data_IF_162988977415
#
_entry.id   IF_162988977415
#
_cell.length_a   1.000
_cell.length_b   1.000
_cell.length_c   1.000
_cell.angle_alpha   90.00
_cell.angle_beta   90.00
_cell.angle_gamma   90.00
#
_symmetry.space_group_name_H-M   'P 1'
#
loop_
_entity.id
_entity.type
_entity.pdbx_description
1 polymer ?
#
# COMPACT_ATOMS: atom_id res chain seq x y z
N UNK A 1 -7.73 -17.07 26.86
CA UNK A 1 -6.47 -16.91 26.61
C UNK A 1 -5.56 -17.17 25.46
N UNK A 2 -4.94 -15.84 25.00
CA UNK A 2 -4.08 -15.73 24.07
C UNK A 2 -3.21 -16.58 23.56
N UNK A 3 -2.05 -16.57 25.02
CA UNK A 3 -1.19 -17.74 25.29
C UNK A 3 -1.25 -18.83 25.18
N UNK A 4 -2.28 -19.51 25.61
CA UNK A 4 -3.01 -20.77 25.69
C UNK A 4 -3.18 -21.23 24.32
N UNK A 5 -3.40 -20.69 23.30
CA UNK A 5 -3.35 -21.08 21.40
C UNK A 5 -2.67 -21.73 21.33
N UNK A 6 -2.75 -22.38 20.23
CA UNK A 6 -1.76 -22.90 19.23
C UNK A 6 -1.15 -22.29 18.32
N UNK A 7 -0.10 -21.92 18.03
CA UNK A 7 0.18 -20.83 17.02
C UNK A 7 1.19 -21.81 15.83
N UNK A 8 0.85 -21.65 14.73
CA UNK A 8 -0.13 -20.05 14.22
C UNK A 8 -1.96 -20.14 14.06
N UNK A 9 -2.12 -19.63 14.87
CA UNK A 9 -3.80 -19.32 15.16
C UNK A 9 -4.36 -19.03 14.19
N UNK A 10 -4.81 -19.74 13.06
CA UNK A 10 -5.82 -19.92 11.89
C UNK A 10 -7.68 -19.39 12.64
N UNK A 11 -8.36 -18.32 12.07
CA UNK A 11 -9.40 -18.04 12.15
C UNK A 11 -10.09 -17.74 10.57
N UNK A 12 -11.10 -17.65 10.26
CA UNK A 12 -12.23 -16.69 10.12
C UNK A 12 -13.49 -16.52 10.29
N UNK A 13 -14.25 -15.40 10.03
CA UNK A 13 -15.28 -15.27 10.06
C UNK A 13 -16.15 -14.55 9.24
N UNK A 14 -17.21 -14.47 9.09
CA UNK A 14 -18.56 -13.96 8.72
C UNK A 14 -19.27 -13.41 9.49
N UNK A 15 -19.66 -12.17 9.22
CA UNK A 15 -20.53 -10.99 9.88
C UNK A 15 -20.90 -9.51 9.23
N UNK A 16 -21.76 -8.83 9.80
CA UNK A 16 -21.81 -7.42 9.55
C UNK A 16 -20.80 -6.97 10.77
N UNK A 17 -20.39 -5.76 10.23
CA UNK A 17 -19.16 -5.15 10.88
C UNK A 17 -19.41 -3.53 10.41
N UNK A 18 -19.29 -2.60 11.58
CA UNK A 18 -19.25 -1.41 11.53
C UNK A 18 -18.23 -0.46 11.52
N UNK A 19 -18.08 0.53 10.55
CA UNK A 19 -17.29 1.29 10.01
C UNK A 19 -17.83 3.08 10.61
N UNK A 20 -16.82 4.00 10.87
CA UNK A 20 -17.02 5.33 11.22
C UNK A 20 -16.50 6.08 10.50
N UNK A 21 -16.85 5.36 8.95
CA UNK A 21 -17.43 6.39 7.91
C UNK A 21 -18.16 7.44 7.13
N UNK A 22 -17.45 8.39 6.31
CA UNK A 22 -18.14 8.98 5.65
C UNK A 22 -19.34 8.17 4.73
N UNK A 23 -20.67 7.67 4.73
CA UNK A 23 -21.54 7.22 3.96
C UNK A 23 -21.39 7.44 2.13
N UNK A 24 -21.49 7.13 1.61
CA UNK A 24 -21.65 7.11 -0.04
C UNK A 24 -22.29 5.65 -0.66
N UNK A 25 -21.90 6.39 -2.41
CA UNK A 25 -22.44 5.50 -3.01
C UNK A 25 -21.06 4.25 -2.82
N UNK A 26 -21.75 2.70 -2.61
CA UNK A 26 -21.03 1.98 -2.33
C UNK A 26 -20.33 1.79 -0.86
N UNK A 27 -20.38 2.84 0.05
CA UNK A 27 -19.83 3.03 1.26
C UNK A 27 -21.02 3.00 2.73
N UNK A 28 -21.26 1.77 3.17
CA UNK A 28 -21.94 1.82 4.14
C UNK A 28 -21.70 1.60 5.46
N UNK A 29 -21.80 2.10 6.25
CA UNK A 29 -21.34 2.15 7.83
C UNK A 29 -21.95 0.49 8.32
N UNK A 30 -22.34 -0.22 8.18
CA UNK A 30 -22.78 -1.68 8.08
C UNK A 30 -22.71 -2.40 7.75
N UNK A 31 -21.98 -3.50 6.73
CA UNK A 31 -22.12 -4.17 5.97
C UNK A 31 -21.16 -5.30 6.09
N UNK A 32 -21.92 -6.38 5.16
CA UNK A 32 -21.07 -8.23 5.58
C UNK A 32 -19.64 -7.97 5.14
N UNK A 33 -18.56 -8.43 6.47
CA UNK A 33 -17.53 -9.03 5.57
C UNK A 33 -17.01 -10.49 5.99
N UNK A 34 -16.47 -10.92 5.15
CA UNK A 34 -15.97 -11.88 5.48
C UNK A 34 -14.19 -11.95 5.38
N UNK A 35 -13.75 -12.48 6.84
CA UNK A 35 -12.32 -12.02 6.95
C UNK A 35 -11.88 -13.80 7.43
N UNK A 36 -10.02 -13.56 7.47
CA UNK A 36 -9.56 -14.52 7.79
C UNK A 36 -8.29 -13.89 8.06
N UNK A 37 -7.54 -14.65 9.45
CA UNK A 37 -6.47 -13.70 10.05
C UNK A 37 -5.68 -15.27 10.60
N UNK A 38 -4.47 -15.04 10.29
CA UNK A 38 -3.28 -16.06 10.31
C UNK A 38 -2.13 -15.15 11.61
N UNK A 39 -2.66 -15.58 13.04
CA UNK A 39 -2.12 -14.83 13.81
C UNK A 39 -1.01 -15.74 14.54
N UNK A 40 0.28 -15.40 14.88
CA UNK A 40 1.66 -15.96 15.84
C UNK A 40 2.67 -16.68 14.31
N UNK A 41 2.41 -16.03 13.38
CA UNK A 41 3.42 -17.01 12.32
C UNK A 41 4.71 -16.28 12.45
N UNK A 42 5.71 -17.23 12.57
CA UNK A 42 7.13 -16.13 12.44
C UNK A 42 7.70 -15.83 11.62
N UNK A 43 7.48 -15.87 10.11
CA UNK A 43 7.62 -15.92 8.42
C UNK A 43 6.62 -15.35 7.86
N UNK A 44 7.02 -14.80 7.02
CA UNK A 44 6.33 -14.27 5.07
C UNK A 44 5.63 -15.41 4.36
N UNK A 45 5.71 -16.78 5.21
CA UNK A 45 4.55 -17.68 4.14
C UNK A 45 3.22 -17.54 4.99
N UNK A 46 2.66 -17.03 5.65
CA UNK A 46 1.75 -16.47 6.32
C UNK A 46 0.87 -15.74 5.04
N UNK A 47 1.94 -14.62 5.04
CA UNK A 47 1.57 -13.63 3.85
C UNK A 47 1.32 -14.56 2.81
N UNK A 48 1.66 -15.00 2.22
CA UNK A 48 1.56 -16.02 0.63
C UNK A 48 0.67 -16.94 1.33
N UNK A 49 0.74 -17.66 2.23
CA UNK A 49 -1.11 -18.53 2.16
C UNK A 49 -2.04 -17.72 2.18
N UNK A 50 -2.16 -16.09 2.71
CA UNK A 50 -3.60 -15.03 2.65
C UNK A 50 -3.79 -14.96 1.13
N UNK A 51 -2.60 -14.80 0.52
CA UNK A 51 -2.33 -14.32 -0.74
C UNK A 51 -3.45 -15.70 -2.12
N UNK A 52 -2.42 -16.71 -1.62
CA UNK A 52 -3.53 -17.80 -2.11
C UNK A 52 -4.29 -18.29 -1.85
N UNK A 53 -5.48 -17.89 -0.44
CA UNK A 53 -6.25 -18.08 -0.14
C UNK A 53 -7.10 -17.08 -0.49
N UNK A 54 -6.65 -15.99 -0.96
CA UNK A 54 -7.43 -15.10 -1.59
C UNK A 54 -8.16 -15.40 -3.16
N UNK A 55 -6.77 -15.91 -3.72
CA UNK A 55 -7.41 -16.59 -5.73
C UNK A 55 -8.03 -17.36 -5.25
N UNK A 56 -7.95 -18.89 -4.29
CA UNK A 56 -8.41 -20.11 -4.05
C UNK A 56 -10.20 -19.25 -4.33
N UNK A 57 -10.73 -18.54 -3.22
CA UNK A 57 -11.84 -17.56 -3.18
C UNK A 57 -12.52 -17.07 -4.55
N UNK A 58 -11.44 -16.54 -4.90
CA UNK A 58 -12.12 -15.86 -6.03
C UNK A 58 -12.32 -17.08 -7.35
N UNK A 59 -11.24 -18.19 -7.33
CA UNK A 59 -11.91 -19.41 -8.30
C UNK A 59 -13.37 -20.02 -7.33
N UNK A 60 -13.69 -19.74 -6.38
CA UNK A 60 -14.64 -20.67 -5.76
C UNK A 60 -16.09 -19.91 -5.71
N UNK A 61 -15.55 -18.68 -5.96
CA UNK A 61 -16.60 -17.53 -6.36
C UNK A 61 -17.14 -17.91 -8.09
N UNK A 62 -17.00 -18.63 -8.36
CA UNK A 62 -16.97 -18.40 -10.20
C UNK A 62 -15.88 -17.89 -11.18
N UNK A 63 -15.27 -16.61 -10.05
CA UNK A 63 -14.03 -15.70 -11.04
C UNK A 63 -13.09 -16.77 -11.56
N UNK A 64 -12.66 -16.77 -12.56
CA UNK A 64 -11.61 -17.46 -13.48
C UNK A 64 -10.49 -17.04 -13.04
N UNK A 65 -9.20 -17.47 -13.18
CA UNK A 65 -7.70 -16.79 -12.94
C UNK A 65 -7.62 -16.24 -14.68
N UNK A 66 -7.12 -15.02 -14.34
CA UNK A 66 -6.81 -13.61 -15.39
C UNK A 66 -7.87 -12.91 -15.54
N UNK A 67 -8.57 -13.49 -14.79
CA UNK A 67 -10.12 -11.76 -14.62
C UNK A 67 -10.04 -10.88 -13.28
N UNK A 68 -8.68 -11.54 -12.49
CA UNK A 68 -8.80 -10.33 -10.89
C UNK A 68 -6.71 -10.41 -11.10
N UNK A 69 -6.46 -10.11 -10.65
CA UNK A 69 -5.41 -9.71 -9.66
C UNK A 69 -4.95 -9.40 -8.34
N UNK A 70 -4.28 -10.30 -7.58
CA UNK A 70 -4.01 -10.26 -6.06
C UNK A 70 -2.66 -9.28 -6.17
N UNK A 71 -3.09 -8.20 -5.44
CA UNK A 71 -2.06 -7.01 -5.74
C UNK A 71 -1.01 -7.00 -3.69
N UNK A 72 -0.13 -7.61 -3.66
CA UNK A 72 0.64 -7.49 -2.22
C UNK A 72 1.84 -6.41 -2.38
N UNK A 73 1.53 -5.61 -0.93
CA UNK A 73 2.84 -4.43 -1.08
C UNK A 73 3.48 -5.07 0.71
N UNK A 74 4.81 -4.50 0.55
CA UNK A 74 5.15 -4.45 1.37
C UNK A 74 5.74 -2.87 2.10
N UNK A 75 5.23 -2.83 3.55
CA UNK A 75 5.19 -1.25 3.97
C UNK A 75 7.23 -0.82 3.82
N UNK A 76 7.65 -1.65 4.52
CA UNK A 76 9.01 -1.25 4.00
C UNK A 76 9.87 -1.38 2.89
N UNK A 77 9.35 -1.33 1.80
CA UNK A 77 9.84 -0.46 0.97
C UNK A 77 9.63 0.63 0.54
N UNK A 78 8.49 1.36 1.10
CA UNK A 78 8.13 2.87 1.72
C UNK A 78 8.97 2.83 1.99
N UNK A 79 9.13 2.48 3.47
CA UNK A 79 10.59 3.10 4.73
C UNK A 79 11.60 3.54 4.39
N UNK A 80 11.58 2.33 3.10
CA UNK A 80 13.23 2.52 2.68
C UNK A 80 13.36 4.08 1.48
N UNK A 81 12.56 3.87 0.78
CA UNK A 81 12.70 4.81 -0.09
C UNK A 81 12.29 6.20 0.65
N UNK A 82 11.82 6.56 1.46
CA UNK A 82 11.29 7.43 2.74
C UNK A 82 12.85 8.22 3.41
N UNK A 83 13.25 6.96 3.64
CA UNK A 83 14.64 7.11 4.33
C UNK A 83 15.86 7.44 2.94
N UNK A 84 15.77 6.89 2.10
CA UNK A 84 16.44 7.27 0.80
C UNK A 84 16.62 8.79 0.51
N UNK A 85 15.23 9.08 0.66
CA UNK A 85 15.00 10.55 0.58
C UNK A 85 15.02 11.64 1.53
N UNK A 86 15.84 11.37 2.60
CA UNK A 86 16.18 11.99 4.12
C UNK A 86 15.29 12.08 5.38
N UNK A 87 14.05 11.11 4.76
CA UNK A 87 12.54 11.33 5.39
C UNK A 87 12.77 10.34 6.87
N UNK A 88 13.78 9.83 7.32
CA UNK A 88 14.41 8.96 8.51
C UNK A 88 13.60 8.87 9.39
N UNK A 89 13.72 10.30 9.98
CA UNK A 89 13.13 10.59 11.26
C UNK A 89 11.65 11.48 11.35
N UNK A 90 11.72 12.01 10.30
CA UNK A 90 10.49 13.20 9.93
C UNK A 90 9.05 12.12 9.64
N UNK A 91 8.78 11.84 11.45
CA UNK A 91 6.91 11.12 10.95
C UNK A 91 6.02 11.61 10.19
N UNK A 92 5.81 13.24 10.70
CA UNK A 92 5.23 13.96 10.02
C UNK A 92 4.99 13.95 8.41
N UNK A 93 5.97 14.22 8.12
CA UNK A 93 6.66 14.42 6.48
C UNK A 93 6.29 12.88 5.83
N UNK A 94 6.47 12.13 6.97
CA UNK A 94 6.36 10.56 6.04
C UNK A 94 4.81 10.50 5.84
N UNK A 95 4.43 10.95 6.59
CA UNK A 95 3.10 10.51 6.84
C UNK A 95 2.06 11.05 5.53
N UNK A 96 2.28 12.39 5.78
CA UNK A 96 2.33 13.47 4.49
C UNK A 96 2.55 12.72 3.06
N UNK A 97 3.72 12.15 2.86
CA UNK A 97 4.11 11.64 1.54
C UNK A 97 3.35 10.19 1.16
N UNK A 98 3.08 9.68 2.37
CA UNK A 98 2.48 7.98 2.22
C UNK A 98 0.93 8.59 1.77
N UNK A 99 0.43 9.56 2.28
CA UNK A 99 -1.09 9.58 2.16
C UNK A 99 -1.70 10.53 0.69
N UNK A 100 -0.14 11.47 0.21
CA UNK A 100 0.14 11.55 -1.47
C UNK A 100 0.21 10.82 -1.88
N UNK A 101 1.02 9.61 -2.11
CA UNK A 101 1.00 8.13 -2.75
C UNK A 101 -0.64 7.51 -2.87
N UNK A 102 -1.17 7.82 -1.82
CA UNK A 102 -2.46 7.08 -1.62
C UNK A 102 -3.21 7.90 -2.44
N UNK A 103 -2.74 9.18 -3.28
CA UNK A 103 -4.06 9.51 -4.01
C UNK A 103 -3.80 8.96 -5.78
N UNK A 104 -2.88 8.32 -6.06
CA UNK A 104 -2.33 8.70 -7.45
C UNK A 104 -3.36 7.88 -8.15
N UNK A 105 -4.24 7.10 -7.58
CA UNK A 105 -5.22 6.15 -8.43
C UNK A 105 -6.32 7.26 -8.46
N UNK A 106 -6.70 8.26 -8.12
CA UNK A 106 -7.87 9.41 -7.82
C UNK A 106 -6.87 10.65 -8.71
N UNK A 107 -5.54 11.20 -8.81
CA UNK A 107 -5.00 12.40 -8.83
C UNK A 107 -4.07 12.32 -10.33
N UNK A 108 -3.70 10.84 -10.11
CA UNK A 108 -2.35 10.31 -11.38
C UNK A 108 -1.21 10.94 -10.57
N UNK A 109 -0.20 10.93 -11.58
CA UNK A 109 1.22 11.42 -11.05
C UNK A 109 1.60 12.80 -10.91
N UNK A 110 0.42 13.55 -11.91
CA UNK A 110 0.78 14.99 -11.73
C UNK A 110 -0.02 15.80 -10.22
N UNK A 111 -1.29 15.46 -9.83
CA UNK A 111 -1.70 15.85 -8.97
C UNK A 111 -0.96 14.57 -7.73
N UNK A 112 0.06 14.10 -7.67
CA UNK A 112 0.87 13.28 -6.51
C UNK A 112 1.99 14.54 -6.26
N UNK A 113 2.72 14.68 -7.72
CA UNK A 113 3.83 15.61 -7.82
C UNK A 113 3.40 16.45 -6.99
N UNK A 114 2.18 17.42 -7.43
CA UNK A 114 1.73 18.54 -6.36
C UNK A 114 1.78 17.98 -4.99
N UNK A 115 1.13 17.42 -4.49
CA UNK A 115 0.84 17.00 -2.80
C UNK A 115 2.67 16.11 -2.11
N UNK A 116 3.20 15.83 -3.22
CA UNK A 116 4.73 15.53 -2.73
C UNK A 116 5.18 16.92 -2.76
N UNK A 117 5.03 18.31 -3.22
CA UNK A 117 5.74 19.90 -3.12
C UNK A 117 5.00 20.86 -2.38
N UNK A 118 4.44 21.61 -2.60
CA UNK A 118 4.00 22.65 -1.52
C UNK A 118 2.35 22.33 -1.31
N UNK A 119 1.96 21.36 -2.59
CA UNK A 119 0.25 21.25 -1.84
C UNK A 119 -0.51 21.14 -3.34
N UNK A 120 -1.62 20.98 -2.91
CA UNK A 120 -2.79 20.80 -4.51
C UNK A 120 -4.10 21.61 -3.79
N UNK A 121 -4.59 22.31 -4.75
CA UNK A 121 -5.73 22.89 -4.80
C UNK A 121 -6.75 22.12 -5.33
N UNK A 122 -7.58 21.56 -4.76
CA UNK A 122 -9.07 20.68 -4.88
C UNK A 122 -9.90 21.73 -5.71
N UNK A 123 -10.04 22.37 -6.89
CA UNK A 123 -11.13 22.78 -7.53
C UNK A 123 -12.17 22.27 -8.26
N UNK A 124 -12.83 21.00 -7.62
CA UNK A 124 -13.68 20.30 -7.73
C UNK A 124 -15.16 21.13 -7.78
N UNK A 125 -15.54 22.26 -8.07
CA UNK A 125 -16.81 22.41 -8.12
C UNK A 125 -17.17 24.07 -7.04
N UNK A 126 -16.36 24.78 -7.16
CA UNK A 126 -16.60 26.13 -6.44
C UNK A 126 -16.00 26.61 -5.39
N UNK A 127 -15.71 26.27 -4.16
CA UNK A 127 -14.43 26.04 -3.10
C UNK A 127 -13.73 25.65 -3.17
N UNK A 128 -12.47 25.54 -3.61
CA UNK A 128 -11.42 24.28 -3.80
C UNK A 128 -10.87 24.57 -2.46
N UNK A 129 -11.13 23.17 -1.63
CA UNK A 129 -9.92 22.82 -0.20
C UNK A 129 -8.69 23.05 -0.66
N UNK A 130 -7.59 23.65 -0.05
CA UNK A 130 -6.22 23.79 -0.75
C UNK A 130 -5.71 22.77 0.32
N UNK A 131 -5.08 21.69 -0.28
CA UNK A 131 -3.98 20.28 0.94
C UNK A 131 -3.27 20.76 0.80
N UNK A 132 -2.15 21.09 2.08
CA UNK A 132 -1.04 21.58 2.26
C UNK A 132 -0.23 19.99 1.67
N UNK A 133 1.17 20.27 1.19
CA UNK A 133 1.89 19.36 0.83
C UNK A 133 2.85 18.87 1.47
N UNK A 134 3.82 18.03 1.38
CA UNK A 134 5.04 17.59 2.04
C UNK A 134 6.11 18.37 2.34
N UNK A 135 6.27 19.21 0.91
CA UNK A 135 7.42 20.23 0.65
C UNK A 135 8.77 19.57 0.40
N UNK A 136 8.66 18.72 -0.15
CA UNK A 136 9.79 18.09 -0.68
C UNK A 136 10.80 19.04 -2.12
N UNK A 137 11.51 18.51 -1.82
CA UNK A 137 12.49 19.28 -3.22
C UNK A 137 11.83 18.25 -4.71
N UNK A 138 12.75 19.22 -5.46
CA UNK A 138 12.24 18.74 -7.19
C UNK A 138 12.98 17.05 -7.03
N UNK A 139 14.07 16.57 -6.65
CA UNK A 139 14.89 15.93 -6.55
C UNK A 139 14.26 14.52 -5.80
N UNK A 140 13.78 14.88 -4.32
CA UNK A 140 13.40 14.25 -3.98
C UNK A 140 11.87 13.48 -4.40
N UNK A 141 11.23 14.72 -4.76
CA UNK A 141 9.88 14.19 -5.89
C UNK A 141 10.20 13.45 -7.06
N UNK A 142 10.91 13.39 -7.91
CA UNK A 142 11.33 12.81 -9.02
C UNK A 142 11.80 11.49 -8.24
N UNK A 143 12.12 11.32 -7.62
CA UNK A 143 12.94 10.03 -7.01
C UNK A 143 12.16 9.09 -5.91
N UNK A 144 10.35 9.73 -5.57
CA UNK A 144 9.36 8.96 -4.99
C UNK A 144 8.53 8.58 -6.10
N UNK A 145 8.55 9.31 -7.36
CA UNK A 145 7.52 9.53 -8.49
C UNK A 145 8.03 8.48 -9.52
N UNK A 146 9.42 7.83 -9.27
CA UNK A 146 10.11 6.61 -9.79
C UNK A 146 9.10 5.39 -10.09
N UNK A 147 8.99 5.26 -8.46
CA UNK A 147 8.08 4.19 -8.22
C UNK A 147 7.42 4.19 -9.05
N UNK A 148 6.24 4.67 -9.56
CA UNK A 148 5.35 4.48 -10.59
C UNK A 148 5.68 4.51 -12.35
N UNK A 149 6.64 4.68 -12.69
CA UNK A 149 7.35 4.37 -13.67
C UNK A 149 7.76 2.47 -13.74
N UNK A 150 8.05 1.26 -12.65
CA UNK A 150 7.51 -0.09 -12.65
C UNK A 150 6.29 -0.56 -12.31
N UNK A 151 5.14 0.51 -12.78
CA UNK A 151 3.99 -0.03 -12.39
C UNK A 151 3.11 -1.21 -13.10
N UNK A 152 3.80 -1.16 -14.43
CA UNK A 152 3.36 -1.92 -15.38
C UNK A 152 3.90 -3.10 -15.67
N UNK A 153 5.52 -3.29 -14.83
CA UNK A 153 6.28 -4.08 -15.49
C UNK A 153 6.02 -5.35 -14.43
N UNK A 154 6.49 -6.76 -14.69
CA UNK A 154 5.87 -7.76 -13.92
C UNK A 154 7.00 -7.62 -12.54
N UNK A 155 6.63 -8.55 -11.92
CA UNK A 155 6.76 -8.66 -10.48
C UNK A 155 8.13 -8.69 -10.35
N UNK A 156 8.95 -9.53 -10.70
CA UNK A 156 10.11 -9.61 -10.92
C UNK A 156 11.23 -8.10 -11.61
N UNK A 157 10.08 -7.65 -12.68
CA UNK A 157 11.15 -6.21 -12.97
C UNK A 157 11.02 -4.87 -12.28
N UNK A 158 9.85 -5.25 -11.67
CA UNK A 158 9.34 -4.28 -10.52
C UNK A 158 10.18 -4.13 -9.28
N UNK A 159 10.54 -5.46 -8.98
CA UNK A 159 11.61 -5.37 -7.69
C UNK A 159 12.99 -5.00 -8.05
N UNK A 160 13.29 -5.54 -9.20
CA UNK A 160 14.71 -4.98 -10.10
C UNK A 160 14.32 -3.49 -10.22
N UNK A 161 13.73 -2.71 -10.39
CA UNK A 161 13.27 -1.48 -11.27
C UNK A 161 13.46 -0.47 -9.54
N UNK A 162 13.08 -1.04 -8.43
CA UNK A 162 13.06 -0.57 -6.91
C UNK A 162 14.41 -0.51 -6.46
N UNK A 163 15.26 -1.92 -6.92
CA UNK A 163 16.40 -1.93 -6.53
C UNK A 163 17.64 -1.12 -6.97
N UNK A 164 17.24 -0.79 -8.48
CA UNK A 164 18.14 -0.22 -9.11
C UNK A 164 18.29 1.45 -8.62
N UNK A 165 16.36 1.61 -8.41
CA UNK A 165 16.51 3.20 -8.07
C UNK A 165 17.16 3.58 -6.40
N UNK A 166 16.79 2.96 -5.52
CA UNK A 166 17.07 2.85 -4.43
C UNK A 166 17.92 1.59 -3.74
N UNK A 167 18.44 0.92 -4.26
CA UNK A 167 19.55 -0.22 -3.83
C UNK A 167 21.02 0.68 -2.94
N UNK A 168 21.07 1.99 -2.58
CA UNK A 168 22.09 2.54 -1.56
C UNK A 168 21.23 2.07 -0.64
N UNK A 169 20.31 2.10 0.02
CA UNK A 169 19.27 1.48 1.10
C UNK A 169 19.00 0.28 1.53
N UNK A 170 20.14 -0.47 2.57
CA UNK A 170 19.78 -2.01 3.38
C UNK A 170 18.32 -1.94 3.50
N UNK A 171 17.43 -1.42 3.45
CA UNK A 171 15.73 -2.14 3.36
C UNK A 171 15.57 -2.21 2.36
N UNK A 172 16.07 -1.78 1.93
CA UNK A 172 15.11 -1.83 0.16
C UNK A 172 15.94 -3.29 -0.40
N UNK A 173 17.52 -3.19 -0.52
CA UNK A 173 18.38 -4.72 -0.26
C UNK A 173 17.61 -5.53 -0.13
N UNK A 174 17.31 -5.48 1.79
CA UNK A 174 16.94 -6.30 2.19
C UNK A 174 15.43 -6.99 1.42
N UNK A 175 14.75 -5.94 1.17
CA UNK A 175 13.13 -6.78 0.33
C UNK A 175 13.32 -6.82 -1.17
N UNK A 176 14.17 -6.52 -1.48
CA UNK A 176 14.66 -7.51 -2.97
C UNK A 176 15.10 -9.02 -3.04
N UNK A 177 15.34 -9.12 -1.56
CA UNK A 177 16.17 -10.67 -1.66
C UNK A 177 14.29 -11.50 -1.14
N UNK A 178 13.37 -10.71 -0.59
CA UNK A 178 12.49 -12.00 -0.28
C UNK A 178 11.79 -12.21 -1.91
N UNK A 179 12.04 -13.24 -2.73
CA UNK A 179 11.14 -13.35 -4.03
C UNK A 179 9.83 -14.30 -3.34
N UNK A 180 8.70 -13.44 -3.48
CA UNK A 180 7.39 -14.53 -3.63
C UNK A 180 7.25 -14.82 -5.00
#
# INVERSE_FOLDING_TARGET
NFEDLPKPYRSYRAGYVFRNEKAGPGRFRQFMQFDADIVGAPSVSADAEMAMMMSDTMEALGIARGQYVIRVNNRKVLDGILDAIGLGGDGARRLTVLRALDKFDKFGVDGVRQLLGAGRLDDGGGKGDFTKGAELDASAIERVLSIFSFADAGGAARIAGVRDAFGDNERVVELSLIHI
#
